data_IF_160841303526
#
_entry.id   IF_160841303526
#
_cell.length_a   1.000
_cell.length_b   1.000
_cell.length_c   1.000
_cell.angle_alpha   90.00
_cell.angle_beta   90.00
_cell.angle_gamma   90.00
#
_symmetry.space_group_name_H-M   'P 1'
#
loop_
_entity.id
_entity.type
_entity.pdbx_description
1 polymer ?
#
# COMPACT_ATOMS: atom_id res chain seq x y z
N UNK A 1 5.60 7.81 -20.01
CA UNK A 1 6.77 6.81 -19.39
C UNK A 1 7.59 7.66 -18.61
N UNK A 2 8.57 8.60 -19.32
CA UNK A 2 9.25 9.43 -18.37
C UNK A 2 9.43 10.48 -17.42
N UNK A 3 7.91 10.93 -17.82
CA UNK A 3 7.14 12.03 -16.60
C UNK A 3 6.90 10.76 -15.58
N UNK A 4 5.94 10.08 -15.62
CA UNK A 4 5.90 9.44 -14.14
C UNK A 4 7.21 8.92 -13.74
N UNK A 5 8.22 8.21 -14.20
CA UNK A 5 9.70 7.99 -13.42
C UNK A 5 10.57 9.31 -12.97
N UNK A 6 10.45 10.61 -13.78
CA UNK A 6 10.94 11.33 -13.45
C UNK A 6 9.90 11.85 -12.08
N UNK A 7 8.87 11.99 -11.85
CA UNK A 7 8.45 12.45 -10.96
C UNK A 7 8.24 11.50 -9.69
N UNK A 8 8.53 10.23 -9.74
CA UNK A 8 9.16 8.86 -8.79
C UNK A 8 10.44 9.59 -8.20
N UNK A 9 10.83 9.91 -8.98
CA UNK A 9 12.35 10.63 -8.46
C UNK A 9 12.09 11.63 -7.40
N UNK A 10 11.74 12.37 -8.42
CA UNK A 10 11.40 13.80 -7.66
C UNK A 10 10.91 13.88 -6.48
N UNK A 11 10.03 13.04 -5.71
CA UNK A 11 9.42 12.70 -4.77
C UNK A 11 10.14 12.14 -3.39
N UNK A 12 10.70 11.31 -4.13
CA UNK A 12 11.96 10.46 -3.05
C UNK A 12 12.84 11.65 -2.78
N UNK A 13 13.63 12.08 -3.64
CA UNK A 13 14.61 13.63 -3.48
C UNK A 13 13.83 14.18 -2.29
N UNK A 14 12.63 14.91 -3.03
CA UNK A 14 12.12 15.86 -1.68
C UNK A 14 11.55 15.32 -0.40
N UNK A 15 11.30 13.87 -0.46
CA UNK A 15 11.05 13.05 0.82
C UNK A 15 12.66 13.05 1.61
N UNK A 16 13.85 12.87 0.85
CA UNK A 16 14.62 12.82 1.85
C UNK A 16 15.14 14.47 2.51
N UNK A 17 15.41 15.30 1.36
CA UNK A 17 15.28 16.55 2.01
C UNK A 17 14.24 17.12 2.97
N UNK A 18 13.34 16.36 3.29
CA UNK A 18 12.52 17.00 4.23
C UNK A 18 12.62 16.00 5.66
N UNK A 19 13.01 14.62 4.94
CA UNK A 19 13.66 14.00 6.34
C UNK A 19 14.95 14.41 7.24
N UNK A 20 15.51 15.25 6.35
CA UNK A 20 16.82 15.52 6.52
C UNK A 20 16.98 17.22 7.89
N UNK A 21 15.84 17.84 7.72
CA UNK A 21 15.60 19.05 8.20
C UNK A 21 14.41 18.68 9.46
N UNK A 22 13.69 17.68 9.71
CA UNK A 22 12.85 17.49 10.29
C UNK A 22 13.31 16.27 11.31
N UNK A 23 12.59 15.88 12.72
CA UNK A 23 12.93 15.19 13.70
C UNK A 23 12.08 13.38 13.35
N UNK A 24 12.70 12.64 13.60
CA UNK A 24 12.05 11.36 13.72
C UNK A 24 10.84 11.47 14.40
N UNK A 25 10.30 11.96 15.41
CA UNK A 25 8.93 12.30 16.12
C UNK A 25 7.89 13.25 14.81
N UNK A 26 8.51 14.26 14.10
CA UNK A 26 7.60 14.76 12.87
C UNK A 26 7.62 13.90 11.63
N UNK A 27 8.55 13.29 11.64
CA UNK A 27 8.03 12.08 10.07
C UNK A 27 7.33 11.05 10.96
N UNK A 28 7.16 10.71 11.58
CA UNK A 28 6.74 9.88 12.09
C UNK A 28 4.85 10.28 12.04
N UNK A 29 4.81 11.49 12.82
CA UNK A 29 3.84 12.65 12.67
C UNK A 29 3.07 12.78 11.37
N UNK A 30 4.01 12.98 10.31
CA UNK A 30 3.55 13.66 8.64
C UNK A 30 3.16 11.60 8.00
N UNK A 31 4.00 11.30 8.45
CA UNK A 31 3.51 9.95 7.99
C UNK A 31 2.35 9.17 8.49
N UNK A 32 1.99 9.55 9.47
CA UNK A 32 0.67 9.29 10.31
C UNK A 32 -0.50 10.04 9.60
N UNK A 33 -0.31 11.75 9.40
CA UNK A 33 -1.33 12.23 8.36
C UNK A 33 -1.30 12.02 7.10
N UNK A 34 -0.65 11.13 6.24
CA UNK A 34 -0.50 11.20 5.08
C UNK A 34 -1.31 9.81 5.03
N UNK A 35 -1.02 8.94 5.93
CA UNK A 35 -1.65 7.52 6.02
C UNK A 35 -3.31 7.68 5.98
N UNK A 36 -3.72 8.41 7.20
CA UNK A 36 -4.80 8.20 7.83
C UNK A 36 -5.87 9.65 6.44
N UNK A 37 -5.07 10.18 6.19
CA UNK A 37 -5.45 11.56 4.74
C UNK A 37 -5.71 10.80 3.66
N UNK A 38 -5.01 10.65 2.61
CA UNK A 38 -4.84 9.87 1.51
C UNK A 38 -5.31 9.12 1.34
N UNK A 39 -4.27 7.98 2.20
CA UNK A 39 -4.36 6.45 2.10
C UNK A 39 -5.88 6.09 2.60
N UNK A 40 -6.49 6.36 3.88
CA UNK A 40 -7.87 6.29 3.88
C UNK A 40 -8.92 6.54 2.55
N UNK A 41 -9.16 7.77 2.61
CA UNK A 41 -9.73 8.14 1.44
C UNK A 41 -9.24 7.41 -0.28
N UNK A 42 -8.08 6.38 -0.24
CA UNK A 42 -7.99 5.70 -1.64
C UNK A 42 -9.15 4.70 -1.47
N UNK A 43 -9.23 4.12 -0.04
CA UNK A 43 -9.83 2.94 0.37
C UNK A 43 -11.90 3.26 0.23
N UNK A 44 -12.30 4.85 0.43
CA UNK A 44 -13.68 4.47 0.72
C UNK A 44 -14.75 5.01 -0.10
N UNK A 45 -14.09 4.82 -1.50
CA UNK A 45 -14.83 4.91 -2.40
C UNK A 45 -15.45 3.34 -3.44
N UNK A 46 -15.27 2.41 -2.40
CA UNK A 46 -15.31 0.86 -2.73
C UNK A 46 -16.72 0.85 -3.26
N UNK A 47 -17.38 1.14 -2.48
CA UNK A 47 -19.01 0.99 -2.79
C UNK A 47 -19.27 0.96 -4.08
N UNK A 48 -18.97 2.73 -4.37
CA UNK A 48 -19.33 3.47 -5.84
C UNK A 48 -18.76 2.59 -6.45
N UNK A 49 -17.18 1.97 -6.58
CA UNK A 49 -16.47 0.60 -7.26
C UNK A 49 -17.75 -0.33 -7.72
N UNK A 50 -18.18 -0.99 -6.56
CA UNK A 50 -19.12 -2.29 -6.61
C UNK A 50 -20.72 -1.93 -7.34
N UNK A 51 -20.87 -0.50 -6.97
CA UNK A 51 -22.07 -0.52 -7.86
C UNK A 51 -21.80 0.17 -9.48
N UNK A 52 -20.69 0.39 -9.46
CA UNK A 52 -20.37 0.80 -10.93
C UNK A 52 -20.70 -0.63 -11.72
N UNK A 53 -19.92 -1.71 -10.97
CA UNK A 53 -19.81 -2.98 -11.59
C UNK A 53 -20.73 -4.31 -11.71
N UNK A 54 -21.63 -3.86 -11.07
CA UNK A 54 -22.82 -4.28 -10.57
C UNK A 54 -24.00 -3.98 -11.72
N UNK A 55 -23.80 -3.31 -12.46
CA UNK A 55 -24.96 -2.25 -13.26
C UNK A 55 -26.51 -2.29 -12.34
N UNK A 56 -26.54 -2.45 -11.24
CA UNK A 56 -27.88 -2.72 -10.75
C UNK A 56 -27.95 -1.50 -10.13
N UNK A 57 -28.86 -0.59 -10.27
CA UNK A 57 -29.11 1.15 -9.92
C UNK A 57 -30.20 0.49 -9.05
N UNK A 58 -31.15 -0.30 -8.25
CA UNK A 58 -31.43 -0.59 -6.76
C UNK A 58 -31.15 -0.11 -6.40
N UNK A 59 -31.67 1.08 -5.33
CA UNK A 59 -32.06 1.48 -3.60
C UNK A 59 -31.22 0.06 -2.93
N UNK A 60 -31.92 -1.11 -2.91
CA UNK A 60 -32.14 -2.64 -2.06
C UNK A 60 -30.76 -3.41 -2.46
N UNK A 61 -30.24 -3.14 -3.90
CA UNK A 61 -29.23 -3.73 -4.46
C UNK A 61 -27.90 -2.74 -3.41
N UNK A 62 -27.74 -1.60 -3.90
CA UNK A 62 -26.67 -0.19 -3.05
C UNK A 62 -26.71 -0.85 -0.99
N UNK A 63 -27.70 -0.76 -0.24
CA UNK A 63 -28.16 -1.58 0.83
C UNK A 63 -27.76 -3.05 0.84
N UNK A 64 -27.92 -4.01 0.27
CA UNK A 64 -27.00 -4.90 0.75
C UNK A 64 -25.57 -5.12 0.21
N UNK A 65 -25.23 -4.54 -0.74
CA UNK A 65 -23.45 -4.34 -1.14
C UNK A 65 -23.04 -3.28 0.27
N UNK A 66 -23.41 -2.24 0.72
CA UNK A 66 -22.94 -1.49 2.05
C UNK A 66 -23.05 -2.71 2.93
N UNK A 67 -23.88 -3.47 3.13
CA UNK A 67 -24.62 -4.60 4.62
C UNK A 67 -23.43 -5.27 4.51
N UNK A 68 -23.06 -5.84 2.98
CA UNK A 68 -21.71 -7.44 3.02
C UNK A 68 -20.26 -5.99 3.16
N UNK A 69 -20.31 -5.18 2.60
CA UNK A 69 -19.13 -4.24 3.19
C UNK A 69 -18.68 -4.24 4.42
N UNK A 70 -19.40 -4.11 5.40
CA UNK A 70 -20.10 -3.97 6.75
C UNK A 70 -19.27 -5.18 7.43
N UNK A 71 -19.95 -6.16 6.60
CA UNK A 71 -20.08 -7.74 7.26
C UNK A 71 -18.70 -7.77 7.12
N UNK A 72 -17.74 -7.51 5.62
CA UNK A 72 -16.36 -8.43 5.61
C UNK A 72 -15.28 -7.05 6.17
N UNK A 73 -15.65 -5.88 6.43
CA UNK A 73 -14.69 -5.14 7.58
C UNK A 73 -14.53 -5.92 9.13
N UNK A 74 -16.12 -6.00 9.44
CA UNK A 74 -16.00 -6.48 10.87
C UNK A 74 -15.63 -8.07 11.00
N UNK A 75 -15.99 -9.23 10.12
CA UNK A 75 -14.98 -10.25 9.88
C UNK A 75 -14.22 -9.75 9.93
N UNK A 76 -12.74 -9.25 9.40
CA UNK A 76 -11.38 -8.55 9.11
C UNK A 76 -10.75 -7.94 10.59
N UNK A 77 -12.03 -7.23 11.11
CA UNK A 77 -11.54 -6.79 13.21
C UNK A 77 -11.37 -7.77 13.75
N UNK A 78 -12.87 -8.97 13.95
CA UNK A 78 -12.99 -10.43 14.48
C UNK A 78 -11.57 -11.16 14.16
N UNK A 79 -11.08 -11.66 13.07
CA UNK A 79 -10.06 -11.87 12.19
C UNK A 79 -8.88 -11.55 12.95
N UNK A 80 -8.17 -10.26 13.23
CA UNK A 80 -6.92 -9.72 13.95
C UNK A 80 -7.53 -9.67 14.87
N UNK A 81 -8.42 -9.20 15.94
CA UNK A 81 -8.87 -9.77 17.34
C UNK A 81 -8.25 -11.53 17.75
N UNK A 82 -8.69 -12.32 17.17
CA UNK A 82 -9.06 -13.76 17.43
C UNK A 82 -7.82 -14.39 17.29
N UNK A 83 -6.94 -14.25 16.29
CA UNK A 83 -6.12 -14.45 15.28
C UNK A 83 -4.89 -13.60 14.84
N UNK A 84 -4.27 -12.21 16.11
CA UNK A 84 -3.71 -11.60 15.60
C UNK A 84 -2.60 -11.97 14.82
N UNK A 85 -1.69 -12.85 15.27
CA UNK A 85 0.18 -13.30 14.44
C UNK A 85 -0.48 -13.92 12.76
N UNK A 86 -1.68 -14.21 12.33
CA UNK A 86 -2.15 -15.31 11.21
C UNK A 86 -2.75 -13.78 10.32
N UNK A 87 -3.32 -13.05 10.73
CA UNK A 87 -4.08 -11.80 10.88
C UNK A 87 -2.91 -10.73 10.15
N UNK A 88 -2.24 -10.51 10.82
CA UNK A 88 -0.25 -9.78 10.69
C UNK A 88 -0.07 -10.51 9.43
N UNK A 89 -0.02 -11.47 9.06
CA UNK A 89 0.88 -12.25 8.09
C UNK A 89 0.07 -12.36 6.90
N UNK A 90 -1.25 -12.51 6.92
CA UNK A 90 -1.86 -12.51 5.39
C UNK A 90 -2.19 -10.98 5.66
N UNK A 91 -2.26 -10.05 5.80
CA UNK A 91 -2.01 -9.02 5.61
C UNK A 91 -0.41 -8.95 4.75
N UNK A 92 0.24 -8.83 5.46
CA UNK A 92 1.83 -8.55 4.75
C UNK A 92 1.67 -9.57 3.37
N UNK A 93 1.29 -11.06 3.54
CA UNK A 93 1.23 -11.44 1.89
C UNK A 93 -0.08 -10.80 1.14
N UNK A 94 -0.56 -9.96 1.45
CA UNK A 94 -2.18 -10.05 0.41
C UNK A 94 -1.23 -8.28 0.06
N UNK A 95 -0.72 -7.37 0.60
CA UNK A 95 -0.19 -6.70 0.10
C UNK A 95 1.64 -6.62 -0.28
N UNK A 96 1.94 -7.64 -0.09
CA UNK A 96 3.05 -7.86 -1.57
C UNK A 96 2.63 -8.17 -2.45
N UNK A 97 1.82 -8.71 -2.90
CA UNK A 97 0.98 -8.79 -4.10
C UNK A 97 0.24 -7.70 -4.54
N UNK A 98 -0.65 -6.97 -4.06
CA UNK A 98 -1.28 -5.77 -4.33
C UNK A 98 -0.29 -4.52 -4.46
N UNK A 99 0.60 -4.35 -3.67
CA UNK A 99 1.21 -3.05 -4.46
C UNK A 99 2.26 -3.52 -5.47
N UNK A 100 2.43 -4.85 -5.77
CA UNK A 100 3.07 -5.16 -6.85
C UNK A 100 2.36 -5.04 -8.28
N UNK A 101 1.01 -5.15 -7.99
CA UNK A 101 0.01 -4.88 -9.06
C UNK A 101 -0.29 -3.59 -9.42
N UNK A 102 0.26 -2.76 -8.33
CA UNK A 102 -0.57 -1.82 -8.51
C UNK A 102 0.48 -0.77 -9.11
N UNK A 103 1.46 -1.09 -8.83
CA UNK A 103 3.12 -0.29 -9.66
C UNK A 103 3.03 -0.81 -11.14
N UNK A 104 2.44 -2.27 -11.59
CA UNK A 104 2.81 -2.49 -12.60
C UNK A 104 1.25 -2.05 -13.73
N UNK A 105 0.74 -1.83 -13.15
CA UNK A 105 -0.64 -1.85 -13.73
C UNK A 105 -0.29 -0.55 -15.38
N UNK A 106 0.23 0.30 -14.26
CA UNK A 106 0.56 1.44 -15.08
C UNK A 106 1.21 1.48 -16.59
N UNK A 107 1.96 0.19 -16.19
CA UNK A 107 2.71 0.20 -17.35
C UNK A 107 2.63 -0.83 -18.32
N UNK A 108 1.95 -2.20 -17.95
CA UNK A 108 1.03 -3.36 -18.62
C UNK A 108 -0.36 -2.76 -19.34
N UNK A 109 -0.59 -3.25 -20.24
CA UNK A 109 -1.66 -3.14 -20.55
C UNK A 109 -2.81 -3.86 -20.44
N UNK A 110 -4.29 -2.81 -20.53
CA UNK A 110 -5.47 -3.17 -20.09
C UNK A 110 -6.33 -4.68 -20.91
N UNK A 111 -5.28 -4.70 -22.17
CA UNK A 111 -6.15 -5.53 -22.51
C UNK A 111 -4.92 -7.06 -22.60
N UNK A 112 -4.23 -7.06 -21.74
CA UNK A 112 -3.30 -8.44 -21.51
C UNK A 112 -4.49 -9.04 -20.12
N UNK A 113 -4.90 -10.15 -20.39
CA UNK A 113 -5.65 -11.47 -18.98
C UNK A 113 -4.45 -10.83 -18.29
N UNK A 114 -4.42 -11.12 -16.98
CA UNK A 114 -3.68 -11.67 -15.90
C UNK A 114 -3.06 -13.08 -16.28
N UNK A 115 -2.09 -13.11 -16.55
CA UNK A 115 -1.53 -14.88 -16.69
C UNK A 115 -0.23 -14.58 -15.60
N UNK A 116 0.03 -16.11 -15.48
CA UNK A 116 1.21 -16.75 -14.26
C UNK A 116 2.39 -15.65 -14.20
N UNK A 117 2.87 -15.23 -15.66
CA UNK A 117 3.40 -14.20 -15.52
C UNK A 117 3.75 -12.64 -14.41
N UNK A 118 2.12 -12.05 -15.24
CA UNK A 118 2.16 -11.08 -14.32
C UNK A 118 2.28 -11.53 -12.88
N UNK A 119 1.62 -12.37 -12.20
CA UNK A 119 1.53 -12.88 -10.77
C UNK A 119 2.93 -12.75 -10.20
N UNK A 120 3.76 -13.45 -10.79
CA UNK A 120 5.19 -13.44 -10.49
C UNK A 120 5.48 -11.99 -10.61
N UNK A 121 5.73 -11.37 -11.28
CA UNK A 121 6.23 -9.99 -11.20
C UNK A 121 5.79 -9.16 -10.17
N UNK A 122 4.30 -9.28 -9.97
CA UNK A 122 3.75 -8.47 -9.14
C UNK A 122 4.21 -8.86 -7.61
N UNK A 123 4.41 -10.34 -7.03
CA UNK A 123 4.68 -10.83 -6.08
C UNK A 123 6.53 -10.52 -5.72
N UNK A 124 7.23 -10.43 -6.97
CA UNK A 124 8.67 -10.45 -6.98
C UNK A 124 9.05 -8.98 -6.42
N UNK A 125 8.24 -8.19 -7.03
CA UNK A 125 8.15 -7.03 -6.77
C UNK A 125 7.35 -6.47 -5.05
N UNK A 126 6.70 -6.63 -4.86
CA UNK A 126 6.18 -6.68 -3.58
C UNK A 126 7.24 -6.81 -2.48
N UNK A 127 7.77 -8.51 -2.64
CA UNK A 127 8.64 -8.78 -2.03
C UNK A 127 9.85 -7.78 -1.50
N UNK A 128 10.68 -7.54 -2.57
CA UNK A 128 11.61 -6.65 -2.67
C UNK A 128 11.53 -5.66 -1.91
N UNK A 129 10.45 -4.76 -2.07
CA UNK A 129 9.53 -3.54 -1.68
C UNK A 129 9.34 -3.88 -0.08
N UNK A 130 8.99 -4.88 0.63
CA UNK A 130 8.63 -4.85 2.14
C UNK A 130 10.14 -5.71 2.31
N UNK A 131 10.68 -6.22 1.73
CA UNK A 131 12.15 -7.03 2.01
C UNK A 131 13.05 -5.62 2.43
N UNK A 132 13.24 -4.53 1.74
CA UNK A 132 13.85 -3.10 1.63
C UNK A 132 13.21 -2.73 2.96
N UNK A 133 12.20 -2.29 3.35
CA UNK A 133 11.49 -1.81 4.30
C UNK A 133 11.72 -2.34 5.33
N UNK A 134 11.62 -3.86 5.71
CA UNK A 134 12.01 -4.64 7.26
C UNK A 134 13.37 -4.44 7.28
N UNK A 135 14.16 -4.88 6.64
CA UNK A 135 15.36 -5.06 6.41
C UNK A 135 16.02 -3.29 7.31
N UNK A 136 15.70 -2.20 6.17
CA UNK A 136 16.23 -0.86 7.36
C UNK A 136 15.53 -0.59 8.12
N UNK A 137 14.05 -0.91 9.02
CA UNK A 137 13.65 -0.54 9.99
C UNK A 137 13.82 -1.84 11.03
N UNK A 138 14.43 -3.14 10.57
CA UNK A 138 14.32 -4.52 11.33
C UNK A 138 14.42 -4.20 12.86
N UNK A 139 14.82 -3.40 14.08
CA UNK A 139 14.61 -3.49 15.46
C UNK A 139 13.17 -2.97 15.49
N UNK A 140 12.08 -2.06 14.88
CA UNK A 140 11.16 -1.44 14.77
C UNK A 140 9.67 -2.63 14.13
N UNK A 141 10.40 -3.10 13.24
CA UNK A 141 9.56 -4.57 12.84
C UNK A 141 9.66 -5.47 13.85
N UNK A 142 10.52 -6.08 14.36
CA UNK A 142 10.59 -6.93 15.45
C UNK A 142 10.31 -6.62 16.23
N UNK A 143 9.72 -5.44 17.04
CA UNK A 143 8.91 -5.44 18.32
C UNK A 143 7.08 -5.26 17.90
N UNK A 144 7.30 -4.96 16.20
CA UNK A 144 5.88 -5.24 16.15
C UNK A 144 5.73 -6.93 15.83
N UNK A 145 6.71 -7.58 15.66
CA UNK A 145 6.48 -8.98 15.33
C UNK A 145 6.32 -9.61 16.60
N UNK A 146 6.96 -8.82 17.73
CA UNK A 146 6.70 -9.82 18.92
C UNK A 146 5.33 -9.44 19.72
N UNK A 147 5.02 -8.16 19.33
CA UNK A 147 3.70 -7.59 20.28
C UNK A 147 2.88 -8.61 19.26
N UNK A 148 2.89 -9.04 18.25
CA UNK A 148 1.27 -10.27 17.74
C UNK A 148 2.28 -11.49 17.80
N UNK A 149 3.08 -12.08 19.08
CA UNK A 149 3.81 -13.30 19.14
C UNK A 149 4.28 -13.78 18.14
N UNK A 150 4.91 -13.37 16.68
CA UNK A 150 5.55 -13.74 15.35
C UNK A 150 7.11 -13.65 16.32
N UNK A 151 8.28 -14.68 15.62
CA UNK A 151 9.50 -15.17 15.89
C UNK A 151 9.99 -13.86 15.17
N UNK A 152 10.98 -13.25 15.83
CA UNK A 152 11.76 -12.29 15.86
C UNK A 152 12.59 -11.99 14.14
N UNK A 153 12.37 -11.19 12.73
CA UNK A 153 12.90 -12.03 11.84
C UNK A 153 14.48 -11.36 12.00
N UNK A 154 15.90 -11.98 11.20
CA UNK A 154 16.75 -11.56 11.23
C UNK A 154 17.77 -10.95 9.79
N UNK A 155 18.46 -10.18 10.24
CA UNK A 155 18.90 -9.55 9.33
C UNK A 155 19.55 -10.56 8.14
N UNK A 156 20.37 -11.65 8.11
CA UNK A 156 20.40 -12.59 7.32
C UNK A 156 19.83 -13.03 6.28
N UNK A 157 18.36 -13.69 6.62
CA UNK A 157 17.54 -13.93 5.80
C UNK A 157 16.66 -12.80 5.10
N UNK A 158 16.79 -11.64 5.75
CA UNK A 158 16.12 -10.71 4.40
C UNK A 158 17.25 -9.82 3.87
N UNK A 159 18.69 -9.86 4.11
CA UNK A 159 19.55 -10.15 2.87
C UNK A 159 19.72 -11.54 1.90
N UNK A 160 19.47 -11.88 2.37
CA UNK A 160 18.93 -13.39 1.60
C UNK A 160 18.21 -13.51 0.28
N UNK A 161 16.90 -13.08 1.20
CA UNK A 161 15.32 -12.54 0.36
C UNK A 161 15.77 -11.67 -0.67
N UNK A 162 16.45 -10.48 -0.49
CA UNK A 162 16.82 -9.72 -1.33
C UNK A 162 17.46 -9.60 -2.75
N UNK A 163 18.38 -10.48 -2.25
CA UNK A 163 19.28 -10.92 -2.88
C UNK A 163 18.51 -12.09 -4.07
N UNK A 164 17.87 -12.87 -3.41
CA UNK A 164 17.54 -14.10 -4.55
C UNK A 164 16.08 -12.91 -5.05
N UNK A 165 15.80 -12.60 -4.29
CA UNK A 165 14.21 -12.23 -5.28
C UNK A 165 14.59 -10.67 -6.31
N UNK A 166 15.93 -10.12 -5.81
CA UNK A 166 15.87 -9.36 -7.02
C UNK A 166 16.83 -9.57 -8.18
N UNK A 167 17.53 -10.94 -7.86
CA UNK A 167 18.14 -12.02 -9.05
C UNK A 167 16.60 -12.02 -9.78
N UNK A 168 16.14 -12.99 -9.40
CA UNK A 168 14.87 -13.74 -10.24
C UNK A 168 14.22 -12.41 -10.51
N UNK A 169 13.95 -11.17 -9.78
CA UNK A 169 13.10 -10.47 -10.75
C UNK A 169 13.74 -9.50 -11.84
N UNK A 170 15.07 -9.25 -11.56
CA UNK A 170 15.88 -9.11 -13.17
C UNK A 170 16.02 -9.80 -14.16
N UNK A 171 16.22 -11.05 -13.65
CA UNK A 171 16.50 -11.94 -15.03
C UNK A 171 14.73 -12.21 -15.75
N UNK A 172 13.52 -12.37 -14.68
CA UNK A 172 12.53 -11.92 -15.36
C UNK A 172 11.79 -10.93 -15.66
N UNK A 173 12.24 -10.10 -15.84
CA UNK A 173 11.92 -8.54 -17.15
C UNK A 173 12.92 -8.87 -17.95
N UNK A 174 14.57 -9.35 -18.06
CA UNK A 174 15.10 -9.60 -19.16
C UNK A 174 14.43 -10.87 -19.86
N UNK A 175 13.94 -11.63 -19.43
CA UNK A 175 13.02 -12.89 -20.25
C UNK A 175 11.97 -12.14 -21.07
N UNK A 176 10.88 -11.89 -20.15
CA UNK A 176 10.23 -10.79 -20.74
C UNK A 176 10.39 -9.22 -21.56
N UNK A 177 10.60 -9.99 -22.95
CA UNK A 177 10.85 -8.85 -24.05
C UNK A 177 10.55 -7.27 -24.16
N UNK A 178 9.31 -7.32 -23.97
CA UNK A 178 8.70 -6.48 -23.61
C UNK A 178 8.78 -5.46 -22.29
N UNK A 179 9.62 -6.20 -21.49
CA UNK A 179 9.82 -5.63 -20.30
C UNK A 179 10.80 -4.89 -19.93
N UNK A 180 11.99 -5.38 -20.53
CA UNK A 180 13.37 -5.26 -20.71
C UNK A 180 13.52 -3.80 -20.66
N UNK A 181 12.39 -2.95 -21.13
CA UNK A 181 13.17 -1.06 -21.39
C UNK A 181 12.49 -0.73 -20.13
N UNK A 182 12.27 -1.39 -18.77
CA UNK A 182 12.04 -0.69 -17.86
C UNK A 182 12.89 -1.59 -16.62
N UNK A 183 14.04 -2.14 -17.18
CA UNK A 183 15.35 -2.71 -16.40
C UNK A 183 15.97 -1.57 -15.58
N UNK A 184 16.16 -0.44 -16.61
CA UNK A 184 17.28 0.50 -15.81
C UNK A 184 16.25 1.17 -14.69
N UNK A 185 14.84 1.71 -14.94
CA UNK A 185 14.44 2.22 -14.52
C UNK A 185 13.92 1.79 -12.86
N UNK A 186 13.48 0.27 -13.22
CA UNK A 186 13.19 -0.46 -11.86
C UNK A 186 14.64 -0.69 -10.71
N UNK A 187 15.83 -0.54 -11.41
CA UNK A 187 17.09 -0.36 -10.90
C UNK A 187 17.62 0.87 -9.86
N UNK A 188 16.65 1.72 -10.80
CA UNK A 188 17.11 2.98 -10.09
C UNK A 188 15.63 3.27 -9.05
N UNK A 189 14.53 2.47 -9.10
CA UNK A 189 14.03 3.28 -8.05
C UNK A 189 13.69 2.08 -6.77
N UNK A 190 14.45 0.84 -6.69
CA UNK A 190 14.69 -0.17 -5.58
C UNK A 190 15.85 1.11 -5.39
N UNK A 191 16.70 1.08 -6.15
CA UNK A 191 18.31 1.81 -4.94
C UNK A 191 18.00 3.06 -4.15
N UNK A 192 16.54 4.15 -5.15
CA UNK A 192 16.08 5.29 -4.19
C UNK A 192 15.07 4.90 -3.06
N UNK A 193 14.54 3.77 -3.22
CA UNK A 193 13.88 3.10 -2.13
C UNK A 193 14.99 2.86 -0.86
N UNK A 194 15.90 2.16 -1.33
CA UNK A 194 16.76 1.82 -0.51
C UNK A 194 17.43 2.88 0.24
N UNK A 195 17.55 4.11 -0.23
CA UNK A 195 18.05 4.99 0.04
C UNK A 195 17.12 5.81 1.38
N UNK A 196 16.01 5.83 0.70
CA UNK A 196 14.77 6.42 1.34
C UNK A 196 14.49 6.19 2.68
N UNK A 197 14.23 4.81 2.72
CA UNK A 197 14.29 3.52 4.16
C UNK A 197 14.95 3.46 5.15
N UNK A 198 16.90 3.34 4.41
CA UNK A 198 17.73 3.61 5.18
C UNK A 198 17.54 5.52 5.76
N UNK A 199 17.21 5.80 5.64
CA UNK A 199 17.42 7.43 5.74
C UNK A 199 16.17 7.92 6.46
N UNK A 200 14.50 7.48 6.55
CA UNK A 200 13.82 7.74 7.31
C UNK A 200 13.28 6.99 8.04
N UNK A 201 12.06 7.35 9.17
CA UNK A 201 11.62 6.35 10.07
C UNK A 201 10.87 5.15 8.85
N UNK A 202 10.46 4.09 9.47
CA UNK A 202 9.57 3.19 9.18
C UNK A 202 8.55 3.22 8.58
N UNK A 203 7.70 4.30 9.45
CA UNK A 203 6.40 5.20 8.73
C UNK A 203 5.93 5.85 7.93
N UNK A 204 7.16 6.83 7.82
CA UNK A 204 7.45 8.24 6.97
C UNK A 204 7.87 7.58 5.77
N UNK A 205 8.51 6.53 5.62
CA UNK A 205 9.29 5.84 4.50
C UNK A 205 7.68 4.87 3.62
N UNK A 206 7.60 4.28 4.59
CA UNK A 206 6.23 3.35 3.88
C UNK A 206 5.21 4.54 3.59
N UNK A 207 4.73 5.87 4.34
CA UNK A 207 3.91 6.23 4.08
C UNK A 207 4.27 7.29 2.55
N UNK A 208 5.69 7.47 2.70
CA UNK A 208 5.91 7.73 1.33
C UNK A 208 5.41 7.52 -0.22
N UNK A 209 6.41 5.86 -0.18
CA UNK A 209 5.93 5.09 -0.97
C UNK A 209 4.01 4.54 -1.01
N UNK A 210 3.32 4.09 -0.59
CA UNK A 210 2.46 3.66 0.21
C UNK A 210 1.38 5.13 -0.33
N UNK A 211 1.34 6.48 -0.33
CA UNK A 211 0.93 7.48 -0.65
C UNK A 211 1.47 7.50 -2.25
N UNK A 212 2.48 8.02 -2.92
CA UNK A 212 2.64 8.70 -3.87
C UNK A 212 3.12 7.31 -5.13
N UNK A 213 2.93 6.29 -4.96
CA UNK A 213 3.60 5.23 -5.89
C UNK A 213 2.21 3.61 -5.65
N UNK A 214 0.78 4.20 -4.63
CA UNK A 214 -0.10 3.56 -4.79
C UNK A 214 -1.10 4.23 -4.61
N UNK A 215 -1.85 4.90 -3.17
CA UNK A 215 -2.86 5.41 -3.47
C UNK A 215 -3.16 6.69 -4.27
N UNK A 216 -2.24 7.54 -4.56
CA UNK A 216 -2.48 8.63 -6.03
C UNK A 216 -2.93 7.67 -6.97
N UNK A 217 -2.15 7.09 -7.14
CA UNK A 217 -2.17 6.33 -8.76
C UNK A 217 -3.78 5.60 -8.72
N UNK A 218 -4.10 4.99 -7.72
CA UNK A 218 -5.57 3.98 -7.30
C UNK A 218 -6.43 4.88 -7.25
N UNK A 219 -6.43 6.13 -6.81
CA UNK A 219 -7.03 7.03 -6.70
C UNK A 219 -7.07 7.91 -8.34
N UNK A 220 -6.55 8.11 -8.79
CA UNK A 220 -6.80 8.79 -10.55
C UNK A 220 -7.74 7.59 -11.27
N UNK A 221 -7.35 5.99 -11.15
CA UNK A 221 -7.66 4.80 -11.78
C UNK A 221 -9.41 5.11 -11.37
N UNK A 222 -9.25 5.10 -9.85
CA UNK A 222 -10.88 4.95 -9.49
C UNK A 222 -11.76 6.05 -10.25
N UNK A 223 -10.97 7.02 -10.13
CA UNK A 223 -11.83 8.32 -10.68
C UNK A 223 -11.84 8.20 -12.31
N UNK A 224 -11.37 7.86 -13.16
CA UNK A 224 -11.44 7.07 -14.05
C UNK A 224 -12.31 6.14 -14.57
N UNK A 225 -12.72 5.73 -13.55
CA UNK A 225 -13.14 4.09 -13.81
C UNK A 225 -14.53 5.01 -13.65
N UNK A 226 -14.98 5.80 -12.46
CA UNK A 226 -16.05 5.99 -11.71
C UNK A 226 -16.74 7.13 -12.25
N UNK A 227 -15.92 8.08 -13.25
CA UNK A 227 -16.36 9.48 -13.81
C UNK A 227 -16.11 9.35 -15.25
N UNK A 228 -15.36 8.38 -16.04
CA UNK A 228 -14.78 8.32 -17.51
C UNK A 228 -13.81 9.75 -17.73
N UNK A 229 -13.62 10.33 -16.68
CA UNK A 229 -12.43 11.18 -16.49
C UNK A 229 -11.45 11.81 -15.38
N UNK A 230 -10.00 12.14 -15.01
CA UNK A 230 -9.74 12.75 -14.14
C UNK A 230 -9.62 14.26 -14.25
N UNK A 231 -10.88 14.96 -14.50
CA UNK A 231 -10.32 16.31 -14.49
C UNK A 231 -11.10 16.66 -12.89
N UNK A 232 -10.76 17.98 -12.72
CA UNK A 232 -10.64 18.67 -11.27
C UNK A 232 -11.81 18.58 -10.64
N UNK A 233 -13.01 18.41 -11.46
CA UNK A 233 -14.45 18.57 -10.92
C UNK A 233 -14.34 17.09 -10.56
N UNK A 234 -14.54 16.15 -10.97
CA UNK A 234 -14.12 14.49 -10.55
C UNK A 234 -13.15 14.39 -9.36
N UNK A 235 -12.48 14.86 -9.63
CA UNK A 235 -11.47 14.85 -8.18
C UNK A 235 -12.27 15.23 -6.62
N UNK A 236 -12.70 16.82 -7.61
CA UNK A 236 -13.83 17.44 -6.31
C UNK A 236 -14.68 16.55 -6.15
N UNK A 237 -15.70 15.87 -6.24
CA UNK A 237 -16.88 14.92 -6.51
C UNK A 237 -16.48 13.80 -6.00
N UNK A 238 -14.84 13.08 -5.99
CA UNK A 238 -14.33 11.76 -5.15
C UNK A 238 -14.28 12.35 -3.85
N UNK A 239 -13.46 13.25 -3.78
CA UNK A 239 -13.14 13.15 -2.35
C UNK A 239 -14.60 13.74 -1.42
N UNK A 240 -15.64 14.63 -1.94
CA UNK A 240 -16.75 14.92 -1.28
C UNK A 240 -17.44 13.43 -1.37
N UNK A 241 -17.64 12.56 -2.10
CA UNK A 241 -18.32 11.46 -1.68
C UNK A 241 -17.45 10.43 -1.03
N UNK A 242 -16.59 10.44 -0.68
CA UNK A 242 -15.60 9.32 0.12
C UNK A 242 -15.60 10.43 1.64
N UNK A 243 -16.28 11.40 1.86
CA UNK A 243 -16.15 12.12 2.89
C UNK A 243 -16.88 11.19 3.96
N UNK A 244 -18.49 10.88 4.04
CA UNK A 244 -18.58 9.69 4.99
C UNK A 244 -18.09 8.46 5.52
N UNK A 245 -17.56 7.90 4.21
CA UNK A 245 -16.94 6.43 4.91
C UNK A 245 -15.16 6.79 5.72
N UNK A 246 -14.85 7.99 4.80
CA UNK A 246 -12.98 8.59 5.70
C UNK A 246 -13.85 8.99 7.22
N UNK A 247 -15.23 10.11 7.48
CA UNK A 247 -15.22 10.10 8.92
C UNK A 247 -15.44 8.78 9.78
N UNK A 248 -16.38 7.74 9.29
CA UNK A 248 -17.17 6.38 9.76
C UNK A 248 -15.45 5.25 9.92
N UNK A 249 -14.72 5.51 9.10
CA UNK A 249 -13.38 5.01 9.01
C UNK A 249 -12.41 5.41 10.67
N UNK A 250 -12.42 6.84 10.71
CA UNK A 250 -11.44 7.59 11.62
C UNK A 250 -12.50 7.31 13.22
N UNK A 251 -13.67 7.57 12.72
CA UNK A 251 -14.54 7.20 14.04
C UNK A 251 -14.34 5.51 14.64
N UNK A 252 -14.37 4.72 13.89
CA UNK A 252 -14.14 2.94 13.83
C UNK A 252 -12.72 3.27 14.85
N UNK A 253 -11.83 3.98 13.77
CA UNK A 253 -10.27 3.96 14.18
C UNK A 253 -10.13 4.64 15.82
N UNK A 254 -10.86 5.55 16.03
CA UNK A 254 -11.40 6.66 17.79
C UNK A 254 -11.56 5.21 18.82
N UNK A 255 -12.86 4.62 18.42
CA UNK A 255 -13.22 3.81 19.01
C UNK A 255 -12.76 2.69 19.81
N UNK A 256 -12.03 2.09 18.40
CA UNK A 256 -11.22 0.75 19.03
C UNK A 256 -10.02 0.80 19.43
N UNK A 257 -9.74 2.43 19.28
CA UNK A 257 -8.17 2.49 19.93
C UNK A 257 -8.71 2.68 21.86
N UNK A 258 -10.56 3.14 21.92
CA UNK A 258 -10.81 3.76 23.21
C UNK A 258 -10.84 2.44 24.17
N UNK A 259 -11.57 0.98 23.07
CA UNK A 259 -12.34 0.50 23.58
C UNK A 259 -11.03 -1.01 23.94
N UNK A 260 -10.08 -1.05 23.08
CA UNK A 260 -9.07 -1.82 23.16
C UNK A 260 -7.76 -1.77 24.21
N UNK A 261 -7.66 -2.35 25.34
CA UNK A 261 -6.81 -2.15 25.90
C UNK A 261 -5.13 -2.64 25.71
N UNK A 262 -4.28 -1.93 24.79
CA UNK A 262 -3.37 -1.95 24.41
C UNK A 262 -2.10 -2.54 25.03
N UNK A 263 -2.35 -2.29 26.80
CA UNK A 263 -1.11 -3.09 27.63
C UNK A 263 -1.95 -4.85 27.74
N UNK A 264 -2.95 -5.08 27.53
CA UNK A 264 -3.18 -6.17 27.60
C UNK A 264 -3.30 -7.03 26.16
N UNK A 265 -2.58 -6.18 25.10
CA UNK A 265 -2.73 -7.11 24.10
C UNK A 265 -0.90 -7.04 23.54
N UNK A 266 -0.56 -6.54 24.81
CA UNK A 266 1.19 -6.29 24.39
C UNK A 266 1.70 -5.86 23.36
N UNK A 267 0.56 -4.95 23.37
CA UNK A 267 0.78 -3.96 21.41
C UNK A 267 1.40 -2.96 22.05
N UNK A 268 2.42 -2.58 23.15
CA UNK A 268 3.23 -1.44 23.59
C UNK A 268 4.18 -1.47 23.75
#
# INVERSE_FOLDING_TARGET
>A
MLKIFNSRISIICISLIVSYFISDVYENILGFILILSIGVVHGANDLLIINKYSKKETKRSEALYFFYYLTIVFLGFVFFYVFPSIALLTFVIVSIYHFGEQHWEVNLSKSDSVNLNKVFLFIFHGIIFFTIIFMNNLKIVNEVLSSFNINPLENYYLLLALIVFSVLYFLFLLYLKNLRKYLFNEAIFFSLLFLLTINTTLIFGFAIYFIFFHSLLSIKDQINFIYDDDNPKNLKKYIITSMPYFILALTFLLIFYSVVDFEKINLL
#
